data_IF_606521749143
#
_entry.id   IF_606521749143
#
_cell.length_a   1.000
_cell.length_b   1.000
_cell.length_c   1.000
_cell.angle_alpha   90.00
_cell.angle_beta   90.00
_cell.angle_gamma   90.00
#
_symmetry.space_group_name_H-M   'P 1'
#
loop_
_entity.id
_entity.type
_entity.pdbx_description
1 polymer ?
#
# COMPACT_ATOMS: atom_id res chain seq x y z
N UNK A 1 -21.94 -21.24 7.51
CA UNK A 1 -20.69 -20.80 6.46
C UNK A 1 -19.65 -20.77 7.26
N UNK A 2 -18.95 -21.30 7.38
CA UNK A 2 -17.24 -21.32 8.19
C UNK A 2 -16.86 -20.21 7.69
N UNK A 3 -16.82 -19.13 8.25
CA UNK A 3 -15.83 -17.64 8.21
C UNK A 3 -14.27 -18.69 8.02
N UNK A 4 -13.33 -18.09 7.22
CA UNK A 4 -11.75 -18.08 7.13
C UNK A 4 -11.09 -17.69 8.73
N UNK A 5 -10.83 -19.18 9.35
CA UNK A 5 -10.15 -19.11 10.44
C UNK A 5 -8.78 -18.52 10.81
N UNK A 6 -8.47 -18.20 11.57
CA UNK A 6 -6.85 -17.02 11.50
C UNK A 6 -6.04 -18.00 10.90
N UNK A 7 -5.76 -19.23 10.93
CA UNK A 7 -5.06 -20.64 10.26
C UNK A 7 -4.93 -20.37 8.71
N UNK A 8 -5.93 -19.99 8.15
CA UNK A 8 -6.10 -20.54 7.07
C UNK A 8 -6.06 -18.96 5.87
N UNK A 9 -5.87 -18.04 6.89
CA UNK A 9 -5.87 -16.37 6.16
C UNK A 9 -4.59 -16.52 5.82
N UNK A 10 -3.65 -17.13 7.52
CA UNK A 10 -2.26 -16.78 7.25
C UNK A 10 -1.50 -17.66 6.03
N UNK A 11 -2.15 -18.68 5.98
CA UNK A 11 -1.76 -19.38 4.33
C UNK A 11 -2.03 -18.81 3.15
N UNK A 12 -2.81 -18.30 3.13
CA UNK A 12 -3.55 -17.46 1.59
C UNK A 12 -2.39 -16.10 1.41
N UNK A 13 -2.19 -15.66 2.62
CA UNK A 13 -1.43 -14.35 2.31
C UNK A 13 -0.26 -14.38 1.71
N UNK A 14 -0.05 -13.62 0.90
CA UNK A 14 1.32 -13.84 -0.08
C UNK A 14 2.83 -13.15 1.40
N UNK A 15 3.75 -14.45 0.94
CA UNK A 15 4.68 -14.01 2.28
C UNK A 15 5.28 -12.90 2.60
N UNK A 16 5.48 -12.05 1.04
CA UNK A 16 5.67 -10.77 1.70
C UNK A 16 5.02 -9.67 2.31
N UNK A 17 3.33 -9.68 2.23
CA UNK A 17 3.04 -9.41 3.13
C UNK A 17 2.91 -9.76 4.37
N UNK A 18 2.73 -10.97 4.53
CA UNK A 18 3.42 -11.45 6.40
C UNK A 18 4.49 -10.78 6.79
N UNK A 19 5.56 -10.69 6.28
CA UNK A 19 6.52 -9.71 6.82
C UNK A 19 6.15 -8.47 6.60
N UNK A 20 5.72 -7.58 6.12
CA UNK A 20 5.91 -6.33 5.97
C UNK A 20 4.56 -5.52 6.66
N UNK A 21 3.78 -6.29 7.06
CA UNK A 21 2.37 -6.01 7.73
C UNK A 21 2.16 -6.67 9.08
N UNK A 22 1.88 -5.93 9.52
CA UNK A 22 1.56 -6.29 11.60
C UNK A 22 -0.18 -6.64 11.62
N UNK A 23 -0.13 -7.82 12.32
CA UNK A 23 -0.99 -8.55 12.64
C UNK A 23 -2.68 -7.90 12.41
N UNK A 24 -2.48 -6.50 13.04
CA UNK A 24 -3.64 -5.31 13.24
C UNK A 24 -4.30 -5.19 11.48
N UNK A 25 -2.50 -4.75 10.89
CA UNK A 25 -3.20 -4.04 9.70
C UNK A 25 -3.92 -5.55 8.89
N UNK A 26 -3.34 -6.48 8.67
CA UNK A 26 -4.06 -7.64 7.88
C UNK A 26 -5.72 -7.89 8.44
N UNK A 27 -5.83 -7.92 9.76
CA UNK A 27 -7.16 -8.21 10.48
C UNK A 27 -7.98 -7.53 10.00
N UNK A 28 -7.41 -5.58 9.76
CA UNK A 28 -8.56 -4.35 9.11
C UNK A 28 -8.76 -5.03 7.75
N UNK A 29 -7.73 -4.91 6.78
CA UNK A 29 -7.97 -5.46 5.92
C UNK A 29 -8.73 -6.76 5.25
N UNK A 30 -8.65 -7.80 6.14
CA UNK A 30 -9.36 -9.27 6.00
C UNK A 30 -10.84 -8.85 6.74
N UNK A 31 -11.17 -8.06 7.32
CA UNK A 31 -12.21 -7.66 7.76
C UNK A 31 -13.04 -6.83 6.57
N UNK A 32 -12.83 -6.16 6.06
CA UNK A 32 -13.35 -5.50 4.90
C UNK A 32 -13.25 -5.99 3.58
N UNK A 33 -12.32 -7.41 3.63
CA UNK A 33 -13.02 -8.24 2.37
C UNK A 33 -13.91 -9.21 2.67
N UNK A 34 -13.91 -9.38 4.02
CA UNK A 34 -15.20 -10.24 4.14
C UNK A 34 -16.58 -9.77 4.18
N UNK A 35 -16.29 -8.69 4.74
CA UNK A 35 -17.56 -7.91 4.32
C UNK A 35 -17.78 -7.22 2.64
N UNK A 36 -16.94 -7.51 2.10
CA UNK A 36 -16.72 -7.14 0.49
C UNK A 36 -17.22 -8.80 -0.34
N UNK A 37 -16.96 -9.94 0.55
CA UNK A 37 -17.17 -11.29 -0.06
C UNK A 37 -18.55 -11.96 0.55
N UNK A 38 -19.85 -11.28 1.49
CA UNK A 38 -21.08 -11.74 1.74
C UNK A 38 -21.77 -12.09 0.76
N UNK A 39 -22.18 -13.47 0.60
CA UNK A 39 -22.81 -14.03 0.03
C UNK A 39 -24.11 -13.12 -0.87
N UNK A 40 -25.03 -12.52 0.08
CA UNK A 40 -26.17 -11.47 -0.13
C UNK A 40 -25.17 -10.39 -0.35
N UNK A 41 -26.04 -9.62 -1.44
CA UNK A 41 -25.88 -8.55 -2.13
C UNK A 41 -25.50 -7.47 -1.60
N UNK A 42 -26.96 -7.37 -0.84
CA UNK A 42 -27.46 -6.34 -0.07
C UNK A 42 -26.44 -5.85 1.35
N UNK A 43 -26.34 -6.84 1.72
CA UNK A 43 -25.17 -6.96 3.15
C UNK A 43 -23.85 -6.59 2.41
N UNK A 44 -23.30 -6.16 1.21
CA UNK A 44 -21.77 -5.98 0.90
C UNK A 44 -21.50 -4.80 1.50
N UNK A 45 -20.67 -4.05 1.78
CA UNK A 45 -20.37 -1.95 1.41
C UNK A 45 -20.80 -1.67 -0.21
N UNK A 46 -21.28 -0.24 -0.11
CA UNK A 46 -20.62 0.04 -1.08
C UNK A 46 -19.55 0.29 -1.60
N UNK A 47 -19.66 0.77 -2.74
CA UNK A 47 -17.51 1.39 -3.57
C UNK A 47 -17.29 2.56 -2.51
N UNK A 48 -17.98 3.52 -2.45
CA UNK A 48 -17.76 4.86 -1.83
C UNK A 48 -17.48 4.13 0.38
N UNK A 49 -17.89 3.41 0.47
CA UNK A 49 -17.88 2.65 2.33
C UNK A 49 -16.65 2.04 2.01
N UNK A 50 -16.42 1.25 0.80
CA UNK A 50 -14.98 0.21 0.67
C UNK A 50 -13.77 1.68 0.72
N UNK A 51 -13.91 2.14 -0.18
CA UNK A 51 -13.02 3.55 -0.91
C UNK A 51 -12.48 4.16 0.56
N UNK A 52 -13.84 4.96 1.35
CA UNK A 52 -13.77 5.52 2.91
C UNK A 52 -12.98 4.40 3.61
N UNK A 53 -12.97 3.22 3.59
CA UNK A 53 -12.50 2.63 4.81
C UNK A 53 -10.89 2.53 4.21
N UNK A 54 -10.66 1.96 2.87
CA UNK A 54 -9.40 2.17 2.68
C UNK A 54 -8.29 3.23 3.04
N UNK A 55 -8.54 4.39 2.64
CA UNK A 55 -8.63 5.55 3.14
C UNK A 55 -8.34 5.75 4.19
N UNK A 56 -8.86 5.37 5.55
CA UNK A 56 -8.61 5.58 6.84
C UNK A 56 -7.54 4.35 7.01
N UNK A 57 -7.52 3.24 6.21
CA UNK A 57 -6.27 2.62 6.48
C UNK A 57 -5.14 3.01 6.13
N UNK A 58 -4.96 3.60 5.34
CA UNK A 58 -3.94 4.27 4.72
C UNK A 58 -3.44 5.42 5.50
N UNK A 59 -4.32 6.05 6.01
CA UNK A 59 -3.98 6.96 7.04
C UNK A 59 -3.22 6.65 8.08
N UNK A 60 -3.84 5.80 8.85
CA UNK A 60 -3.96 5.09 9.98
C UNK A 60 -2.42 4.22 10.09
N UNK A 61 -1.95 3.82 8.99
CA UNK A 61 -0.70 3.17 8.73
C UNK A 61 0.42 4.54 8.59
N UNK A 62 -0.38 5.43 7.85
CA UNK A 62 0.55 6.32 8.23
C UNK A 62 1.32 6.97 8.79
N UNK A 63 0.23 7.60 9.81
CA UNK A 63 0.37 8.16 11.23
C UNK A 63 1.36 6.99 12.21
N UNK A 64 1.34 5.78 12.13
CA UNK A 64 1.95 4.90 12.87
C UNK A 64 3.35 4.89 12.49
N UNK A 65 3.58 5.59 11.30
CA UNK A 65 4.98 5.57 10.76
C UNK A 65 5.75 6.81 10.00
N UNK A 66 4.68 8.23 11.11
CA UNK A 66 4.97 9.21 10.79
C UNK A 66 6.22 9.94 12.05
N UNK A 67 7.29 8.78 12.24
CA UNK A 67 8.26 8.96 13.92
C UNK A 67 9.87 9.07 13.21
N UNK A 68 9.87 9.54 11.96
CA UNK A 68 11.20 10.04 10.95
C UNK A 68 10.71 11.66 10.75
N UNK A 69 11.62 11.93 10.97
CA UNK A 69 11.84 13.56 10.78
C UNK A 69 11.73 13.72 8.96
N UNK A 70 11.03 13.77 8.34
CA UNK A 70 11.22 14.10 6.97
C UNK A 70 11.00 15.36 6.89
N UNK A 71 12.59 16.26 5.74
CA UNK A 71 12.67 17.26 5.82
C UNK A 71 11.99 17.62 4.55
N UNK A 72 11.62 19.35 4.36
CA UNK A 72 10.80 19.75 3.72
C UNK A 72 10.92 19.38 2.34
N UNK A 73 10.23 18.63 1.56
CA UNK A 73 9.61 18.81 -0.11
C UNK A 73 8.63 17.51 -0.65
N UNK A 74 7.47 18.62 -0.62
CA UNK A 74 6.29 17.49 -1.51
C UNK A 74 5.77 15.78 -1.32
N UNK A 75 4.60 16.02 -0.77
CA UNK A 75 4.15 14.12 -0.85
C UNK A 75 4.04 13.68 -2.03
N UNK A 76 5.47 12.62 -1.85
CA UNK A 76 5.01 11.72 -2.80
C UNK A 76 5.30 10.38 -1.06
N UNK A 77 4.07 10.31 -1.65
CA UNK A 77 3.94 8.62 -0.77
C UNK A 77 3.42 7.63 -1.34
N UNK A 78 4.33 7.16 -2.13
CA UNK A 78 4.78 6.01 -2.64
C UNK A 78 5.08 4.94 -1.23
N UNK A 79 4.24 4.14 -0.52
CA UNK A 79 4.01 2.85 0.38
C UNK A 79 5.44 2.93 0.95
N UNK A 80 5.94 3.26 2.29
CA UNK A 80 6.60 3.17 2.93
C UNK A 80 6.99 1.24 2.99
N UNK A 81 8.46 1.17 2.30
CA UNK A 81 9.34 0.08 3.35
C UNK A 81 10.97 0.79 3.15
N UNK A 82 11.32 1.12 4.81
CA UNK A 82 12.67 1.70 4.99
C UNK A 82 12.80 1.09 5.63
N UNK A 83 13.21 -0.44 5.93
CA UNK A 83 14.49 -1.17 6.77
C UNK A 83 15.33 -1.89 5.98
N UNK A 84 16.11 -0.92 5.71
CA UNK A 84 17.76 -1.66 5.43
C UNK A 84 18.80 -1.17 6.07
N UNK A 85 19.00 -1.62 7.44
CA UNK A 85 20.09 -1.27 8.48
C UNK A 85 21.45 -1.86 7.71
N UNK A 86 22.10 -0.98 7.09
CA UNK A 86 23.60 -1.21 6.77
C UNK A 86 24.39 -0.17 7.07
N UNK A 87 24.76 0.10 7.65
CA UNK A 87 26.09 1.38 8.61
C UNK A 87 27.17 1.30 7.31
N UNK A 88 27.14 1.84 6.39
CA UNK A 88 28.35 2.56 5.57
C UNK A 88 28.51 3.85 5.65
N UNK A 89 29.03 4.42 6.35
CA UNK A 89 29.45 6.18 5.98
C UNK A 89 30.38 5.90 4.58
N UNK A 90 29.96 6.82 3.82
CA UNK A 90 30.25 7.42 2.37
C UNK A 90 30.06 8.45 2.47
N UNK A 91 31.37 9.39 2.95
CA UNK A 91 31.38 11.07 2.78
C UNK A 91 30.56 11.54 1.33
N UNK A 92 29.67 12.34 1.04
CA UNK A 92 29.34 13.17 -0.06
C UNK A 92 29.97 14.21 -0.20
N UNK A 93 31.01 14.51 -0.59
CA UNK A 93 31.38 15.96 -1.36
C UNK A 93 30.40 16.42 -2.44
N UNK A 94 29.99 17.35 -2.03
CA UNK A 94 28.88 18.83 -2.83
C UNK A 94 28.84 18.63 -4.75
N UNK A 95 27.63 19.33 -5.21
CA UNK A 95 26.61 18.46 -6.08
C UNK A 95 26.70 19.16 -7.28
N UNK A 96 27.03 18.55 -8.18
CA UNK A 96 27.05 19.11 -9.53
C UNK A 96 26.26 18.60 -10.75
N UNK A 97 25.30 18.71 -11.17
CA UNK A 97 23.98 18.77 -12.01
C UNK A 97 23.92 17.14 -12.88
N UNK A 98 22.68 16.95 -13.23
CA UNK A 98 21.90 15.91 -14.46
C UNK A 98 20.62 16.25 -14.34
N UNK A 99 20.56 16.50 -16.11
CA UNK A 99 19.36 17.28 -16.77
C UNK A 99 17.92 16.51 -16.68
N UNK A 100 17.12 16.71 -16.20
CA UNK A 100 15.91 16.48 -17.14
C UNK A 100 15.39 15.55 -18.26
N UNK A 101 15.09 14.59 -18.03
CA UNK A 101 14.25 13.80 -19.10
C UNK A 101 13.23 13.19 -18.40
N UNK A 102 11.91 13.62 -18.84
CA UNK A 102 10.55 12.55 -18.25
C UNK A 102 10.19 11.86 -19.09
N UNK A 103 9.77 10.73 -17.94
CA UNK A 103 9.14 9.35 -18.06
C UNK A 103 7.37 9.56 -17.74
N UNK A 104 6.80 10.75 -18.26
CA UNK A 104 5.06 10.65 -18.43
C UNK A 104 5.10 9.39 -19.10
N UNK A 105 4.84 8.41 -18.50
CA UNK A 105 3.97 7.16 -19.60
C UNK A 105 2.79 6.87 -19.57
N UNK A 106 1.97 8.17 -20.71
CA UNK A 106 0.67 8.38 -21.18
C UNK A 106 0.28 6.87 -22.23
N UNK A 107 -0.19 5.85 -21.54
CA UNK A 107 -1.14 4.70 -21.82
C UNK A 107 -2.18 5.73 -22.27
N UNK A 108 -2.61 5.69 -23.35
CA UNK A 108 -3.74 6.13 -24.17
C UNK A 108 -4.60 4.73 -24.87
N UNK A 109 -5.79 3.99 -24.13
CA UNK A 109 -6.30 3.37 -24.17
C UNK A 109 -6.78 3.04 -26.58
N UNK A 110 -6.40 4.17 -27.05
CA UNK A 110 -6.42 4.21 -28.40
C UNK A 110 -5.82 2.93 -29.39
N UNK A 111 -4.44 2.62 -28.71
CA UNK A 111 -4.08 1.12 -29.37
C UNK A 111 -4.52 -0.01 -29.45
N UNK A 112 -5.58 -0.25 -28.71
CA UNK A 112 -6.09 -1.21 -28.42
C UNK A 112 -7.29 -1.97 -29.69
N UNK A 113 -7.48 -1.14 -30.59
CA UNK A 113 -8.47 -1.09 -31.37
C UNK A 113 -7.97 -1.89 -32.48
N UNK A 114 -6.85 -1.72 -32.97
CA UNK A 114 -5.89 -2.35 -34.16
C UNK A 114 -5.44 -3.96 -34.05
N UNK A 115 -6.59 -4.81 -34.52
CA UNK A 115 -6.84 -5.91 -34.23
C UNK A 115 -7.69 -6.84 -35.38
#
# INVERSE_FOLDING_TARGET
>A
MEGLQEGDIMEILDPQVVKEANPEEIDDICSLTEACLRLKGRDRPTMKEVDMRLQFLRTKRLRKCKFLPASDQEIEHLLCPEISNSNAQVNVENPGNLTSEGISSCYSLEQELSS
#
